data_IF_492744083861
#
_entry.id   IF_492744083861
#
_cell.length_a   1.000
_cell.length_b   1.000
_cell.length_c   1.000
_cell.angle_alpha   90.00
_cell.angle_beta   90.00
_cell.angle_gamma   90.00
#
_symmetry.space_group_name_H-M   'P 1'
#
loop_
_entity.id
_entity.type
_entity.pdbx_description
1 polymer ?
#
# COMPACT_ATOMS: atom_id res chain seq x y z
N UNK A 1 18.51 -8.56 -7.66
CA UNK A 1 19.45 -7.30 -8.16
C UNK A 1 19.96 -6.63 -9.06
N UNK A 2 20.45 -7.88 -10.32
CA UNK A 2 20.82 -7.47 -11.28
C UNK A 2 19.81 -7.11 -12.51
N UNK A 3 19.00 -7.64 -12.55
CA UNK A 3 17.79 -7.22 -13.21
C UNK A 3 17.30 -6.20 -12.75
N UNK A 4 16.36 -5.68 -11.56
CA UNK A 4 16.48 -4.13 -10.93
C UNK A 4 17.31 -3.21 -11.97
N UNK A 5 18.96 -3.11 -11.74
CA UNK A 5 19.65 -2.21 -12.13
C UNK A 5 19.26 -2.56 -13.51
N UNK A 6 19.48 -3.17 -13.95
CA UNK A 6 19.06 -3.45 -15.57
C UNK A 6 18.06 -2.59 -16.02
N UNK A 7 16.68 -2.83 -15.45
CA UNK A 7 15.41 -2.17 -15.58
C UNK A 7 15.35 -1.01 -15.69
N UNK A 8 15.87 -0.61 -14.16
CA UNK A 8 16.41 0.81 -13.93
C UNK A 8 16.91 1.78 -15.09
N UNK A 9 18.16 1.46 -15.67
CA UNK A 9 19.09 1.76 -16.24
C UNK A 9 18.59 2.27 -18.22
N UNK A 10 17.55 1.31 -18.59
CA UNK A 10 16.55 1.00 -19.93
C UNK A 10 15.56 1.56 -19.62
N UNK A 11 15.15 1.72 -18.49
CA UNK A 11 13.64 2.70 -18.20
C UNK A 11 13.43 4.02 -19.29
N UNK A 12 12.22 4.18 -20.04
CA UNK A 12 12.09 4.48 -20.87
C UNK A 12 10.59 5.28 -20.35
N UNK A 13 10.12 7.34 -20.27
CA UNK A 13 10.98 8.23 -19.78
C UNK A 13 11.85 7.28 -18.61
N UNK A 14 12.96 8.46 -18.69
CA UNK A 14 14.02 8.28 -17.29
C UNK A 14 12.69 8.51 -16.62
N UNK A 15 13.26 7.32 -15.04
CA UNK A 15 12.30 7.81 -14.03
C UNK A 15 12.74 8.98 -13.06
N UNK A 16 12.24 9.67 -13.24
CA UNK A 16 12.04 10.84 -11.80
C UNK A 16 12.64 10.55 -10.49
N UNK A 17 12.47 9.60 -10.01
CA UNK A 17 13.09 8.90 -8.73
C UNK A 17 14.56 8.16 -9.33
N UNK A 18 15.34 8.62 -7.98
CA UNK A 18 16.99 7.64 -8.01
C UNK A 18 16.52 6.41 -8.17
N UNK A 19 17.33 5.61 -8.54
CA UNK A 19 17.00 3.79 -7.61
C UNK A 19 17.09 3.36 -6.77
N UNK A 20 17.36 4.42 -5.24
CA UNK A 20 17.04 4.03 -4.05
C UNK A 20 15.56 4.56 -3.73
N UNK A 21 15.14 5.72 -4.49
CA UNK A 21 14.08 5.65 -3.90
C UNK A 21 13.02 5.24 -4.50
N UNK A 22 13.21 4.66 -5.84
CA UNK A 22 12.24 3.81 -6.53
C UNK A 22 12.27 2.68 -5.92
N UNK A 23 13.30 2.21 -5.39
CA UNK A 23 13.43 0.81 -4.64
C UNK A 23 12.51 0.44 -3.04
N UNK A 24 12.74 1.63 -2.32
CA UNK A 24 11.83 2.48 -1.61
C UNK A 24 10.77 2.24 -1.73
N UNK A 25 10.26 2.64 -2.66
CA UNK A 25 8.85 2.80 -3.07
C UNK A 25 8.06 1.24 -3.50
N UNK A 26 9.38 0.89 -4.17
CA UNK A 26 9.14 -0.63 -4.77
C UNK A 26 8.64 -1.58 -3.32
N UNK A 27 9.63 -1.15 -2.52
CA UNK A 27 9.56 -2.24 -0.82
C UNK A 27 8.14 -1.88 -0.51
N UNK A 28 7.34 -0.72 -0.47
CA UNK A 28 6.08 -0.17 0.28
C UNK A 28 5.28 -1.05 -0.71
N UNK A 29 4.87 -1.33 -1.97
CA UNK A 29 4.34 -1.57 -3.09
C UNK A 29 4.26 -3.15 -2.78
N UNK A 30 5.37 -3.76 -2.70
CA UNK A 30 5.66 -4.95 -2.20
C UNK A 30 4.75 -5.43 -1.02
N UNK A 31 4.65 -5.11 -0.26
CA UNK A 31 3.72 -5.41 0.94
C UNK A 31 2.03 -5.22 1.17
N UNK A 32 1.94 -3.84 0.40
CA UNK A 32 0.72 -3.49 0.26
C UNK A 32 -0.56 -4.53 -0.79
N UNK A 33 0.68 -4.69 -2.04
CA UNK A 33 -0.05 -5.73 -3.22
C UNK A 33 -0.52 -7.07 -2.59
N UNK A 34 -1.95 -7.29 -2.41
CA UNK A 34 -2.21 -8.62 -2.71
C UNK A 34 -2.18 -9.13 -3.88
N UNK A 35 -3.10 -8.54 -4.63
CA UNK A 35 -3.30 -8.82 -6.14
C UNK A 35 -2.11 -8.23 -6.69
N UNK A 36 -1.17 -9.28 -8.09
CA UNK A 36 -0.42 -8.52 -9.00
C UNK A 36 -0.91 -7.37 -9.76
N UNK A 37 -1.87 -7.58 -10.04
CA UNK A 37 -2.93 -6.42 -11.06
C UNK A 37 -2.90 -5.08 -10.71
N UNK A 38 -3.02 -5.00 -8.86
CA UNK A 38 -2.93 -3.83 -8.43
C UNK A 38 -1.87 -3.01 -8.25
N UNK A 39 -0.92 -3.78 -8.50
CA UNK A 39 0.60 -3.59 -7.76
C UNK A 39 1.42 -1.97 -9.00
N UNK A 40 0.96 -1.56 -10.28
CA UNK A 40 1.16 -0.35 -11.16
C UNK A 40 -0.30 0.61 -10.71
N UNK A 41 -1.24 0.74 -10.05
CA UNK A 41 -1.97 1.00 -9.16
C UNK A 41 -1.73 1.62 -8.15
N UNK A 42 -1.47 0.63 -7.23
CA UNK A 42 -0.68 0.99 -5.94
C UNK A 42 0.10 2.02 -5.58
N UNK A 43 1.47 1.92 -6.67
CA UNK A 43 2.60 2.29 -7.33
C UNK A 43 2.10 3.57 -7.39
N UNK A 44 1.00 4.16 -8.76
CA UNK A 44 0.47 5.32 -8.62
C UNK A 44 -0.08 5.96 -7.92
N UNK A 45 -0.48 5.43 -6.76
CA UNK A 45 -1.12 6.01 -5.65
C UNK A 45 0.19 7.12 -4.83
N UNK A 46 0.94 5.93 -4.53
CA UNK A 46 2.18 6.67 -3.74
C UNK A 46 3.02 7.64 -4.32
N UNK A 47 2.99 7.55 -5.63
CA UNK A 47 3.83 8.37 -6.79
C UNK A 47 2.98 10.00 -6.63
N UNK A 48 1.61 9.83 -6.76
CA UNK A 48 0.73 11.01 -6.90
C UNK A 48 1.01 11.61 -5.44
N UNK A 49 1.10 11.01 -4.40
CA UNK A 49 1.12 11.46 -3.06
C UNK A 49 2.44 12.26 -2.92
N UNK A 50 3.39 11.46 -3.23
CA UNK A 50 5.06 12.53 -3.05
C UNK A 50 4.56 13.73 -3.99
N UNK A 51 4.17 13.78 -5.40
CA UNK A 51 4.31 14.01 -6.24
C UNK A 51 3.19 15.67 -5.74
N UNK A 52 2.28 15.28 -4.91
CA UNK A 52 1.25 16.46 -3.80
C UNK A 52 1.76 16.88 -2.54
N UNK A 53 2.88 16.21 -2.05
CA UNK A 53 3.61 16.12 -0.62
C UNK A 53 2.46 15.78 0.43
N UNK A 54 1.98 14.85 -0.13
CA UNK A 54 0.76 14.05 0.91
C UNK A 54 1.81 13.10 1.88
N UNK A 55 1.63 12.92 2.85
CA UNK A 55 2.33 12.18 3.71
C UNK A 55 1.92 10.42 3.23
N UNK A 56 2.66 9.33 2.99
CA UNK A 56 2.20 8.25 2.56
C UNK A 56 1.22 7.42 2.97
N UNK A 57 1.43 7.48 4.65
CA UNK A 57 0.56 6.79 5.50
C UNK A 57 0.25 5.06 5.06
N UNK A 58 1.31 4.50 4.70
CA UNK A 58 1.51 3.41 4.15
C UNK A 58 1.57 2.35 6.04
N UNK A 59 0.68 1.80 5.79
CA UNK A 59 0.82 0.39 7.16
C UNK A 59 1.94 -0.21 7.00
N UNK A 60 2.79 -0.55 6.04
CA UNK A 60 3.29 -1.87 6.21
C UNK A 60 4.87 -0.76 6.64
N UNK A 61 5.37 0.55 6.23
CA UNK A 61 6.16 1.54 7.15
C UNK A 61 5.97 1.28 8.19
N UNK A 62 4.67 1.30 8.93
CA UNK A 62 4.94 1.49 10.58
C UNK A 62 4.96 0.18 11.09
N UNK A 63 4.45 -0.85 10.48
CA UNK A 63 5.04 -2.18 11.05
C UNK A 63 6.27 -2.60 10.93
N UNK A 64 7.06 -1.91 9.57
CA UNK A 64 8.24 -1.98 9.74
C UNK A 64 8.91 -1.15 11.09
N UNK A 65 8.41 -0.16 11.22
CA UNK A 65 9.40 0.65 12.65
C UNK A 65 8.65 -0.01 13.78
N UNK A 66 7.37 -0.58 14.00
CA UNK A 66 7.51 -1.47 15.02
C UNK A 66 8.05 -2.87 15.12
N UNK A 67 8.73 -3.26 13.81
CA UNK A 67 9.54 -4.54 14.14
C UNK A 67 8.52 -6.01 13.73
N UNK A 68 7.42 -5.58 13.76
CA UNK A 68 6.20 -6.69 13.68
C UNK A 68 5.31 -6.45 12.67
N UNK A 69 5.27 -7.37 11.58
CA UNK A 69 4.11 -7.83 10.81
C UNK A 69 2.69 -8.24 10.86
N UNK A 70 2.18 -7.05 11.11
CA UNK A 70 0.40 -7.77 11.89
C UNK A 70 -0.66 -6.93 11.29
N UNK A 71 -1.83 -7.53 11.12
CA UNK A 71 -2.72 -7.02 10.79
C UNK A 71 -3.62 -6.30 11.74
N UNK A 72 -3.95 -4.56 11.56
CA UNK A 72 -4.17 -3.42 12.50
C UNK A 72 -3.35 -3.43 13.22
N UNK A 73 -3.16 -1.85 12.61
CA UNK A 73 -2.26 -1.03 13.68
C UNK A 73 -3.38 -0.31 14.47
N UNK A 74 -2.24 -0.06 15.97
CA UNK A 74 -2.93 0.41 16.82
C UNK A 74 -2.82 1.80 17.28
N UNK A 75 -3.72 2.79 17.72
CA UNK A 75 -3.12 4.00 17.85
C UNK A 75 -1.75 4.14 18.76
N UNK A 76 -1.40 3.05 19.14
CA UNK A 76 -0.13 3.23 19.83
C UNK A 76 1.45 2.59 18.42
N UNK A 77 1.02 2.18 17.65
CA UNK A 77 1.83 1.80 16.79
C UNK A 77 1.70 2.89 15.58
N UNK A 78 0.72 3.56 15.57
CA UNK A 78 0.62 5.01 15.02
C UNK A 78 1.22 5.99 14.95
N UNK A 79 1.61 6.10 16.71
CA UNK A 79 1.88 7.48 17.44
C UNK A 79 3.46 7.24 17.26
N UNK A 80 4.19 5.74 17.19
CA UNK A 80 5.80 5.21 17.04
C UNK A 80 6.14 6.86 16.24
N UNK A 81 7.35 7.72 17.22
CA UNK A 81 8.59 8.66 16.37
C UNK A 81 8.92 7.20 15.37
N UNK A 82 9.13 7.73 14.75
CA UNK A 82 10.23 6.70 13.86
C UNK A 82 10.22 7.73 12.55
N UNK A 83 11.64 7.54 11.81
CA UNK A 83 11.81 7.90 10.36
C UNK A 83 10.96 7.28 9.04
N UNK A 84 10.69 6.09 9.30
CA UNK A 84 9.67 5.07 8.77
C UNK A 84 8.53 5.71 9.23
N UNK A 85 7.98 5.95 9.57
CA UNK A 85 6.44 6.40 10.08
C UNK A 85 5.55 7.23 9.37
N UNK A 86 5.64 7.01 7.43
CA UNK A 86 4.88 7.84 6.79
C UNK A 86 3.62 8.29 7.39
N UNK A 87 2.84 7.85 8.11
CA UNK A 87 1.67 8.76 8.80
C UNK A 87 2.75 9.85 9.75
N UNK A 88 3.40 10.00 10.42
CA UNK A 88 3.94 11.15 10.47
C UNK A 88 5.09 11.97 9.84
N UNK A 89 5.94 11.61 8.95
CA UNK A 89 6.19 12.29 7.93
C UNK A 89 5.93 12.35 6.65
N UNK A 90 6.15 13.14 5.68
CA UNK A 90 6.19 13.73 4.38
C UNK A 90 7.45 13.00 3.85
N UNK A 91 7.03 13.12 2.48
CA UNK A 91 8.03 11.87 1.69
C UNK A 91 8.36 10.31 1.47
N UNK A 92 9.31 10.03 1.65
CA UNK A 92 9.75 8.48 1.53
C UNK A 92 10.56 8.61 2.61
N UNK A 93 10.65 7.13 3.14
CA UNK A 93 11.25 6.44 4.86
C UNK A 93 12.82 6.49 4.39
N UNK A 94 13.62 6.52 5.11
CA UNK A 94 15.22 6.06 4.50
C UNK A 94 15.85 5.47 3.50
N UNK A 95 14.96 4.59 3.51
CA UNK A 95 14.71 3.43 2.83
C UNK A 95 14.40 2.23 2.48
N UNK A 96 14.43 1.11 2.08
CA UNK A 96 13.42 0.48 1.84
C UNK A 96 13.09 -1.01 2.99
N UNK A 97 11.64 -0.98 2.95
CA UNK A 97 11.06 -1.87 4.13
C UNK A 97 11.01 -3.30 3.87
N UNK A 98 11.50 -3.68 2.53
CA UNK A 98 11.80 -4.83 2.77
C UNK A 98 13.05 -5.13 1.26
N UNK A 99 12.99 -6.57 1.06
CA UNK A 99 13.49 -6.66 -0.69
C UNK A 99 12.44 -7.27 -1.58
N UNK A 100 12.15 -5.69 -2.42
CA UNK A 100 11.34 -6.00 -3.86
C UNK A 100 11.04 -6.83 -4.57
N UNK A 101 10.31 -7.64 -5.20
CA UNK A 101 10.33 -8.17 -6.36
C UNK A 101 10.22 -7.75 -7.58
N UNK A 102 10.31 -8.07 -8.68
CA UNK A 102 10.76 -7.41 -10.02
C UNK A 102 9.92 -6.65 -10.22
N UNK A 103 8.52 -7.05 -10.25
CA UNK A 103 6.94 -7.40 -10.71
C UNK A 103 7.35 -5.49 -9.83
N UNK A 104 6.99 -5.42 -8.05
CA UNK A 104 6.90 -4.36 -7.71
C UNK A 104 7.74 -2.91 -8.31
N UNK A 105 9.27 -3.60 -8.72
CA UNK A 105 9.96 -2.65 -9.26
C UNK A 105 9.34 -2.08 -10.73
N UNK A 106 9.12 -2.87 -11.49
CA UNK A 106 8.81 -2.40 -12.57
C UNK A 106 7.22 -1.47 -12.83
N UNK A 107 6.06 -1.90 -11.46
CA UNK A 107 5.22 -1.10 -11.43
C UNK A 107 5.47 0.43 -11.07
N UNK A 108 6.36 0.51 -10.66
CA UNK A 108 6.96 1.74 -9.93
C UNK A 108 7.83 2.60 -11.18
N UNK A 109 8.29 1.75 -11.84
CA UNK A 109 9.03 2.54 -13.06
C UNK A 109 7.56 2.74 -14.63
N UNK A 110 6.94 1.84 -14.23
CA UNK A 110 5.85 2.25 -15.30
C UNK A 110 4.33 2.00 -13.80
N UNK A 111 4.15 2.57 -13.49
CA UNK A 111 2.64 3.28 -13.07
C UNK A 111 1.33 3.06 -13.67
N UNK A 112 0.46 2.95 -13.24
CA UNK A 112 -0.87 3.28 -13.66
C UNK A 112 -1.18 5.01 -14.41
N UNK A 113 -2.37 4.82 -15.05
CA UNK A 113 -2.06 6.03 -15.72
C UNK A 113 -3.40 6.59 -14.42
N UNK A 114 -3.53 6.90 -13.52
CA UNK A 114 -4.75 7.01 -12.56
C UNK A 114 -4.54 8.35 -11.69
N UNK A 115 -5.42 8.90 -11.24
CA UNK A 115 -5.14 9.98 -10.76
C UNK A 115 -5.23 9.82 -9.21
N UNK A 116 -5.55 8.56 -8.76
CA UNK A 116 -5.94 7.79 -7.46
C UNK A 116 -4.71 8.23 -6.60
N UNK A 117 -5.07 8.76 -5.11
CA UNK A 117 -5.01 9.29 -3.94
C UNK A 117 -5.34 8.23 -2.90
N UNK A 118 -5.67 7.56 -2.76
CA UNK A 118 -6.32 6.43 -1.87
C UNK A 118 -6.51 5.44 -2.00
N UNK A 119 -6.30 3.98 -1.49
CA UNK A 119 -7.08 3.24 -1.61
C UNK A 119 -7.60 2.38 -0.55
N UNK A 120 -8.57 1.28 -0.17
CA UNK A 120 -9.07 0.48 0.77
C UNK A 120 -9.29 -0.50 0.27
N UNK A 121 -9.28 -2.11 1.05
CA UNK A 121 -9.59 -2.94 0.98
C UNK A 121 -11.01 -3.04 0.65
N UNK A 122 -11.11 -3.99 -0.71
CA UNK A 122 -12.75 -4.08 -1.02
C UNK A 122 -13.60 -5.82 -0.58
N UNK A 123 -13.00 -5.92 0.63
CA UNK A 123 -13.72 -7.01 1.37
C UNK A 123 -13.95 -8.23 0.38
N UNK A 124 -13.42 -8.70 -0.51
CA UNK A 124 -13.11 -9.38 -1.34
C UNK A 124 -11.94 -10.45 -1.74
N UNK A 125 -10.84 -8.87 -1.41
CA UNK A 125 -9.68 -9.77 -1.28
C UNK A 125 -8.39 -8.98 -2.38
N UNK A 126 -9.23 -7.72 -3.06
CA UNK A 126 -8.38 -6.45 -3.79
C UNK A 126 -9.02 -5.02 -2.66
N UNK A 127 -8.63 -3.82 -3.55
CA UNK A 127 -9.04 -2.41 -3.64
C UNK A 127 -9.54 -1.90 -4.11
N UNK A 128 -10.40 -1.39 -3.54
CA UNK A 128 -11.35 -0.22 -4.22
C UNK A 128 -10.31 1.41 -3.68
N UNK A 129 -9.94 1.81 -4.95
CA UNK A 129 -9.58 3.09 -5.64
C UNK A 129 -10.07 4.44 -5.45
N UNK A 130 -9.29 5.50 -5.17
CA UNK A 130 -10.20 6.54 -4.76
C UNK A 130 -9.54 8.00 -5.38
N UNK A 131 -9.85 8.94 -5.85
CA UNK A 131 -9.17 10.49 -5.92
C UNK A 131 -9.70 11.42 -5.00
N UNK A 132 -10.42 10.88 -4.27
CA UNK A 132 -10.89 12.38 -3.77
C UNK A 132 -10.99 11.41 -1.88
N UNK A 133 -10.94 12.13 -0.59
CA UNK A 133 -11.30 11.64 0.65
C UNK A 133 -12.79 11.20 0.73
N UNK A 134 -13.61 11.83 -0.09
CA UNK A 134 -14.90 11.30 0.23
C UNK A 134 -15.73 10.18 -0.32
N UNK A 135 -14.68 10.05 -1.63
CA UNK A 135 -15.10 8.66 -2.02
C UNK A 135 -14.22 7.35 -1.16
N UNK A 136 -13.14 7.88 -0.50
CA UNK A 136 -12.43 7.14 0.25
C UNK A 136 -13.01 6.52 1.39
N UNK A 137 -13.78 8.03 1.88
CA UNK A 137 -14.41 7.47 3.07
C UNK A 137 -15.52 6.51 3.21
N UNK A 138 -16.77 6.77 1.92
CA UNK A 138 -17.87 6.02 1.40
C UNK A 138 -17.20 4.76 1.32
N UNK A 139 -16.05 4.44 0.27
CA UNK A 139 -15.28 2.61 0.34
C UNK A 139 -15.00 2.19 1.55
N UNK A 140 -14.01 3.18 2.83
CA UNK A 140 -14.20 2.53 3.87
C UNK A 140 -15.35 2.35 4.73
N UNK A 141 -16.67 3.10 4.63
CA UNK A 141 -17.72 2.36 5.38
C UNK A 141 -18.08 1.75 4.74
N UNK A 142 -18.10 1.49 3.31
CA UNK A 142 -18.96 0.26 2.57
C UNK A 142 -18.02 -1.18 2.70
N UNK A 143 -16.98 -1.13 3.20
CA UNK A 143 -15.68 -1.99 3.47
C UNK A 143 -15.88 -2.49 5.15
N UNK A 144 -16.41 -1.71 5.95
CA UNK A 144 -16.92 -1.84 7.16
C UNK A 144 -18.15 -2.74 7.36
N UNK A 145 -19.08 -2.62 6.44
CA UNK A 145 -20.22 -3.01 6.56
C UNK A 145 -20.23 -3.96 5.92
N UNK A 146 -19.51 -4.78 5.38
CA UNK A 146 -19.53 -5.89 4.45
C UNK A 146 -18.42 -6.61 5.51
N UNK A 147 -17.47 -6.70 6.02
CA UNK A 147 -16.93 -7.15 7.34
C UNK A 147 -17.89 -7.38 8.42
N UNK A 148 -18.82 -6.58 8.44
CA UNK A 148 -19.82 -7.06 9.74
C UNK A 148 -21.14 -7.81 9.38
N UNK A 149 -21.53 -8.02 8.29
CA UNK A 149 -22.18 -9.13 7.78
C UNK A 149 -21.44 -10.14 7.48
N UNK A 150 -20.04 -10.67 6.94
CA UNK A 150 -19.34 -11.62 7.15
C UNK A 150 -18.85 -12.28 8.14
N UNK A 151 -18.41 -11.62 9.21
CA UNK A 151 -18.59 -11.77 10.37
C UNK A 151 -20.13 -12.62 11.46
N UNK A 152 -21.47 -11.68 11.19
CA UNK A 152 -22.37 -12.23 11.42
C UNK A 152 -23.11 -13.64 10.90
N UNK A 153 -22.42 -14.06 9.19
CA UNK A 153 -22.99 -14.76 8.63
C UNK A 153 -21.53 -16.47 9.00
N UNK A 154 -20.67 -15.61 9.53
CA UNK A 154 -19.52 -16.82 10.11
C UNK A 154 -19.97 -17.26 11.73
N UNK A 155 -20.48 -16.29 12.62
CA UNK A 155 -21.02 -16.48 13.82
C UNK A 155 -22.30 -17.40 13.25
N UNK A 156 -23.56 -17.29 12.25
CA UNK A 156 -24.23 -18.02 12.15
C UNK A 156 -23.86 -19.56 11.71
N UNK A 157 -23.43 -19.53 10.50
CA UNK A 157 -22.95 -20.76 10.32
C UNK A 157 -22.35 -22.07 11.20
N UNK A 158 -21.24 -21.39 12.43
CA UNK A 158 -20.53 -21.86 13.50
C UNK A 158 -21.27 -22.19 14.84
N UNK A 159 -22.31 -21.71 14.85
CA UNK A 159 -23.40 -22.08 15.75
C UNK A 159 -24.61 -22.95 15.18
N UNK A 160 -24.71 -23.15 14.01
CA UNK A 160 -25.80 -24.42 13.57
C UNK A 160 -24.85 -25.85 14.00
N UNK A 161 -25.38 -27.11 14.58
CA UNK A 161 -25.15 -28.05 14.64
C UNK A 161 -25.08 -29.17 13.83
N UNK A 162 -23.87 -29.78 13.76
CA UNK A 162 -23.69 -30.76 12.38
C UNK A 162 -25.01 -32.13 12.32
N UNK A 163 -25.60 -31.95 11.86
CA UNK A 163 -26.75 -33.01 11.26
C UNK A 163 -25.95 -34.39 10.85
#
# INVERSE_FOLDING_TARGET
MREIGTAYASAEPRPSLTLDEALTVASIVEREAVLKAERAVIAAVYLNRLKKRMPLQADPTVQYAVGEWKKGLTKADLALASPYNTYRRQGLPPGPICSPGLLSFLAVLKPADTRALYFVADARGGHVFSETNEEHSEARRLYKKELRKQKAMLQEQSSSPAR
#
